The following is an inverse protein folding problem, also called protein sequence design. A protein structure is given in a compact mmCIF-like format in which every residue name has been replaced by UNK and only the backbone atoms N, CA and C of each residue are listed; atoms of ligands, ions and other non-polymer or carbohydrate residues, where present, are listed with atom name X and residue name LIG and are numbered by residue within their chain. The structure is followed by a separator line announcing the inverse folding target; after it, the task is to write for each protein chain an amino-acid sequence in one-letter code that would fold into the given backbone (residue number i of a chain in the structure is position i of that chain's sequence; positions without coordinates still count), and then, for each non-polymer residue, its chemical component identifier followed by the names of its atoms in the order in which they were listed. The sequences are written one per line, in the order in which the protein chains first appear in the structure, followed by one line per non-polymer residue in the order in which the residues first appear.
data_IF_701782334145
#
_entry.id   IF_701782334145
#
_cell.length_a   1.000
_cell.length_b   1.000
_cell.length_c   1.000
_cell.angle_alpha   90.00
_cell.angle_beta   90.00
_cell.angle_gamma   90.00
#
_symmetry.space_group_name_H-M   'P 1'
#
loop_
_entity.id
_entity.type
_entity.pdbx_description
1 polymer ?
#
# COMPACT_ATOMS: atom_id res chain seq x y z
N UNK A 1 -13.86 5.52 -32.84
CA UNK A 1 -13.61 5.40 -31.88
C UNK A 1 -12.62 4.22 -31.65
N UNK A 2 -11.32 5.05 -31.37
CA UNK A 2 -9.87 4.50 -31.81
C UNK A 2 -9.79 3.89 -30.18
N UNK A 3 -10.07 2.65 -30.13
CA UNK A 3 -9.65 1.44 -29.15
C UNK A 3 -8.28 1.90 -28.68
N UNK A 4 -7.77 2.72 -27.86
CA UNK A 4 -6.49 2.68 -27.03
C UNK A 4 -6.33 1.89 -26.33
N UNK A 5 -5.56 0.29 -26.75
CA UNK A 5 -5.04 -0.49 -25.97
C UNK A 5 -4.40 0.00 -24.72
N UNK A 6 -3.92 -0.14 -23.83
CA UNK A 6 -3.36 0.33 -22.50
C UNK A 6 -2.61 -0.85 -22.28
N UNK A 7 -1.11 -0.62 -23.39
CA UNK A 7 0.13 -1.66 -22.63
C UNK A 7 0.51 -0.63 -21.81
N UNK A 8 0.75 -1.60 -20.90
CA UNK A 8 1.25 -1.20 -19.45
C UNK A 8 2.69 -1.67 -19.96
N UNK A 9 3.87 -0.42 -19.78
CA UNK A 9 4.99 -0.84 -19.70
C UNK A 9 5.82 -1.58 -18.65
N UNK A 10 5.57 -2.45 -18.56
CA UNK A 10 6.10 -3.53 -17.11
C UNK A 10 7.61 -2.90 -16.80
N UNK A 11 7.32 -2.55 -15.71
CA UNK A 11 9.10 -2.41 -15.47
C UNK A 11 9.58 -2.86 -15.19
N UNK A 12 10.55 -4.14 -15.82
CA UNK A 12 11.53 -5.40 -14.92
C UNK A 12 12.45 -4.47 -14.07
N UNK A 13 12.15 -4.64 -12.92
CA UNK A 13 12.89 -4.53 -11.48
C UNK A 13 13.80 -5.46 -11.35
N UNK A 14 15.08 -4.97 -10.85
CA UNK A 14 15.97 -6.02 -10.20
C UNK A 14 15.66 -5.59 -8.68
N UNK A 15 15.00 -6.65 -8.16
CA UNK A 15 14.71 -7.27 -7.00
C UNK A 15 16.02 -7.24 -6.31
N UNK A 16 16.19 -6.14 -5.06
CA UNK A 16 17.64 -6.53 -3.94
C UNK A 16 16.78 -6.99 -2.97
N UNK A 17 16.27 -8.45 -2.55
CA UNK A 17 15.27 -8.83 -1.67
C UNK A 17 13.84 -8.58 -1.81
N UNK A 18 12.92 -9.74 -1.43
CA UNK A 18 11.92 -10.09 -1.25
C UNK A 18 11.80 -9.81 0.14
N UNK A 19 10.57 -8.86 0.56
CA UNK A 19 10.56 -9.55 2.25
C UNK A 19 9.02 -10.14 1.98
N UNK A 20 8.89 -11.09 3.35
CA UNK A 20 7.38 -11.66 3.57
C UNK A 20 7.51 -11.30 4.66
N UNK A 21 5.84 -10.78 4.42
CA UNK A 21 5.40 -9.82 5.48
C UNK A 21 4.60 -11.10 5.83
N UNK A 22 4.32 -11.39 7.06
CA UNK A 22 3.72 -12.49 7.93
C UNK A 22 2.27 -11.49 8.56
N UNK A 23 1.34 -12.30 8.66
CA UNK A 23 0.30 -12.06 9.56
C UNK A 23 0.74 -12.58 11.03
N UNK A 24 -0.17 -11.49 11.69
CA UNK A 24 0.06 -11.68 12.78
C UNK A 24 -0.36 -12.87 13.79
N UNK A 25 -1.40 -13.47 13.19
CA UNK A 25 -1.97 -15.10 13.68
C UNK A 25 -1.61 -16.09 12.35
N UNK A 26 -1.34 -17.20 12.72
CA UNK A 26 -1.33 -18.38 11.94
C UNK A 26 -2.34 -19.13 11.64
N UNK A 27 -2.38 -20.05 10.78
CA UNK A 27 -3.36 -20.27 10.30
C UNK A 27 -3.89 -20.34 9.37
N UNK A 28 -5.06 -19.63 9.01
CA UNK A 28 -6.18 -18.67 7.77
C UNK A 28 -5.43 -17.27 7.76
N UNK A 29 -4.99 -16.67 9.07
CA UNK A 29 -4.49 -15.47 8.30
C UNK A 29 -5.00 -14.74 9.70
N UNK A 30 -4.85 -13.63 9.51
CA UNK A 30 -5.97 -12.27 10.47
C UNK A 30 -6.46 -11.55 9.87
N UNK A 31 -7.54 -10.66 10.87
CA UNK A 31 -8.48 -9.85 10.01
C UNK A 31 -8.44 -8.89 11.16
N UNK A 32 -8.05 -7.12 10.99
CA UNK A 32 -8.13 -6.32 11.94
C UNK A 32 -9.30 -5.71 11.76
N UNK A 33 -10.10 -5.23 12.89
CA UNK A 33 -11.11 -4.21 12.26
C UNK A 33 -11.56 -3.37 13.62
N UNK A 34 -12.20 -2.34 12.98
CA UNK A 34 -13.23 -1.51 14.07
C UNK A 34 -14.06 -0.82 13.78
N UNK A 35 -15.34 -1.29 14.46
CA UNK A 35 -16.40 -0.83 14.47
C UNK A 35 -16.33 0.92 14.49
N UNK A 36 -15.77 1.22 15.54
CA UNK A 36 -15.99 2.65 15.78
C UNK A 36 -15.54 3.47 14.41
N UNK A 37 -15.84 5.07 14.54
CA UNK A 37 -15.74 5.95 13.56
C UNK A 37 -14.34 6.75 13.57
N UNK A 38 -13.81 6.37 14.76
CA UNK A 38 -12.42 6.74 14.84
C UNK A 38 -11.57 6.13 14.13
N UNK A 39 -10.54 6.39 13.36
CA UNK A 39 -9.66 5.80 12.94
C UNK A 39 -8.87 4.64 13.67
N UNK A 40 -8.22 3.52 13.24
CA UNK A 40 -7.55 2.86 14.45
C UNK A 40 -6.76 2.00 13.78
N UNK A 41 -5.47 1.19 14.13
CA UNK A 41 -4.12 0.86 13.99
C UNK A 41 -3.69 -0.49 14.32
N UNK A 42 -3.17 -1.46 13.84
CA UNK A 42 -2.11 -2.58 14.49
C UNK A 42 -0.61 -2.59 13.59
N UNK A 43 0.21 -3.28 14.18
CA UNK A 43 1.27 -3.34 13.63
C UNK A 43 1.35 -4.34 13.27
N UNK A 44 1.86 -5.01 12.02
CA UNK A 44 2.04 -5.95 11.19
C UNK A 44 3.79 -6.72 11.83
N UNK A 45 3.33 -7.50 12.86
CA UNK A 45 4.77 -7.46 13.66
C UNK A 45 5.61 -6.51 13.78
N UNK A 46 6.92 -6.61 13.45
CA UNK A 46 7.70 -5.87 13.62
C UNK A 46 8.45 -5.69 11.92
N UNK A 47 7.27 -5.30 11.23
CA UNK A 47 7.63 -5.44 9.43
C UNK A 47 8.01 -4.10 9.39
N UNK A 48 7.13 -3.00 9.93
CA UNK A 48 7.49 -1.58 9.34
C UNK A 48 5.66 -1.35 8.90
N UNK A 49 4.66 -2.12 8.25
CA UNK A 49 3.62 -2.67 8.12
C UNK A 49 2.83 -2.72 9.16
N UNK A 50 1.85 -1.55 8.85
CA UNK A 50 0.39 -1.59 9.90
C UNK A 50 -0.37 -1.53 9.17
N UNK A 51 -1.66 -2.37 9.72
CA UNK A 51 -2.82 -2.32 9.08
C UNK A 51 -3.80 -0.61 9.88
N UNK A 52 -3.92 0.20 9.02
CA UNK A 52 -4.03 1.41 9.70
C UNK A 52 -5.29 2.21 9.17
N UNK A 53 -5.79 2.99 9.60
CA UNK A 53 -6.91 4.16 9.42
C UNK A 53 -8.08 2.89 9.07
N UNK A 54 -8.20 2.11 10.04
CA UNK A 54 -9.41 1.67 10.07
C UNK A 54 -10.58 1.62 11.06
N UNK A 55 -11.71 2.03 10.38
CA UNK A 55 -13.21 2.41 10.97
C UNK A 55 -14.46 1.33 10.18
N UNK A 56 -15.18 2.14 10.96
CA UNK A 56 -16.92 1.95 10.42
C UNK A 56 -16.80 0.80 10.00
N UNK A 57 -16.20 -0.38 10.21
CA UNK A 57 -16.56 -1.85 10.30
C UNK A 57 -15.79 -2.31 8.85
N UNK A 58 -14.63 -1.26 8.64
CA UNK A 58 -13.65 -1.60 8.08
C UNK A 58 -12.99 -2.98 8.65
N UNK A 59 -12.14 -3.71 7.62
CA UNK A 59 -11.42 -4.59 8.07
C UNK A 59 -9.86 -4.74 7.09
N UNK A 60 -8.80 -5.15 7.55
CA UNK A 60 -7.57 -5.42 6.83
C UNK A 60 -7.42 -6.21 7.34
N UNK A 61 -6.66 -7.74 6.68
CA UNK A 61 -5.70 -8.96 7.26
C UNK A 61 -4.88 -9.18 6.11
N UNK A 62 -3.45 -9.90 6.29
CA UNK A 62 -3.04 -11.21 5.69
C UNK A 62 -3.84 -12.56 5.79
N UNK A 63 -4.55 -12.78 4.70
CA UNK A 63 -4.96 -13.95 4.62
C UNK A 63 -4.98 -15.08 3.92
N UNK A 64 -5.33 -16.43 4.17
CA UNK A 64 -5.40 -17.57 3.18
C UNK A 64 -6.48 -17.90 1.90
N UNK A 65 -7.19 -16.37 2.25
CA UNK A 65 -8.76 -16.72 1.28
C UNK A 65 -8.67 -16.36 0.10
N UNK A 66 -7.63 -15.57 -0.74
CA UNK A 66 -7.50 -15.85 -2.06
C UNK A 66 -5.61 -15.24 -2.55
N UNK A 67 -5.09 -16.10 -2.21
CA UNK A 67 -3.83 -15.61 -2.35
C UNK A 67 -3.41 -15.73 -3.91
N UNK A 68 -1.92 -14.79 -3.81
CA UNK A 68 -1.59 -14.55 -5.40
C UNK A 68 -0.05 -15.31 -5.63
N UNK A 69 0.61 -15.03 -4.64
CA UNK A 69 2.22 -15.80 -4.67
C UNK A 69 2.61 -16.07 -3.41
N UNK A 70 2.18 -17.58 -3.23
CA UNK A 70 2.54 -18.00 -1.65
C UNK A 70 1.35 -18.32 -1.43
N UNK A 71 0.79 -18.25 0.46
CA UNK A 71 0.17 -18.86 0.85
C UNK A 71 -0.77 -17.35 1.24
N UNK A 72 -0.57 -16.34 1.03
CA UNK A 72 -1.36 -15.46 1.12
C UNK A 72 -1.55 -13.96 0.58
N UNK A 73 -2.42 -13.45 1.04
CA UNK A 73 -2.76 -12.36 0.36
C UNK A 73 -3.43 -11.01 1.06
N UNK A 74 -3.12 -9.88 1.05
CA UNK A 74 -3.69 -8.46 2.40
C UNK A 74 -5.06 -8.29 1.41
N UNK A 75 -6.38 -8.92 2.67
CA UNK A 75 -7.70 -8.69 2.41
C UNK A 75 -8.08 -7.46 2.92
N UNK A 76 -8.28 -6.70 1.96
CA UNK A 76 -9.50 -5.35 2.56
C UNK A 76 -10.96 -5.69 2.47
N UNK A 77 -11.99 -5.67 3.40
CA UNK A 77 -12.94 -5.69 3.33
C UNK A 77 -14.19 -4.61 4.33
N UNK A 78 -15.00 -3.81 3.21
CA UNK A 78 -16.13 -2.61 3.57
C UNK A 78 -17.46 -3.53 3.56
N UNK A 79 -17.98 -2.99 4.37
CA UNK A 79 -19.62 -3.40 4.69
C UNK A 79 -20.73 -2.27 4.33
N UNK A 80 -19.98 -0.90 4.69
CA UNK A 80 -20.91 -0.13 5.11
C UNK A 80 -20.21 1.62 4.14
N UNK A 81 -21.71 2.22 3.80
CA UNK A 81 -21.07 3.19 3.06
C UNK A 81 -22.32 2.98 1.80
N UNK A 82 -22.18 3.68 0.23
CA UNK A 82 -21.49 5.24 0.38
C UNK A 82 -22.48 6.06 1.21
N UNK A 83 -23.73 5.66 1.25
CA UNK A 83 -25.34 6.45 1.91
C UNK A 83 -25.19 6.29 3.19
N UNK A 84 -23.37 6.21 3.88
CA UNK A 84 -23.61 6.55 5.23
C UNK A 84 -21.70 6.52 6.00
N UNK A 85 -21.82 7.07 6.71
CA UNK A 85 -20.21 6.67 6.96
C UNK A 85 -19.65 5.26 6.19
N UNK A 86 -19.01 5.39 5.38
CA UNK A 86 -18.40 3.97 4.77
C UNK A 86 -17.35 3.40 5.79
N UNK A 87 -17.36 2.33 5.90
CA UNK A 87 -15.85 1.29 6.07
C UNK A 87 -14.45 1.86 5.44
N UNK A 88 -13.50 1.80 6.04
CA UNK A 88 -12.31 2.01 5.00
C UNK A 88 -11.16 1.35 5.81
N UNK A 89 -10.32 0.64 5.25
CA UNK A 89 -8.73 -0.11 5.64
C UNK A 89 -7.58 0.05 4.89
N UNK A 90 -6.64 0.55 5.75
CA UNK A 90 -5.47 0.22 4.99
C UNK A 90 -4.37 -0.38 5.14
N UNK A 91 -3.31 -0.80 4.42
CA UNK A 91 -1.86 -1.95 4.57
C UNK A 91 -0.96 -0.47 4.79
N UNK A 92 -0.29 0.11 5.10
CA UNK A 92 0.63 1.15 5.14
C UNK A 92 1.64 0.63 5.97
N UNK A 93 2.83 0.81 4.66
CA UNK A 93 4.68 0.82 5.36
C UNK A 93 4.70 2.38 5.99
N UNK A 94 5.22 2.11 6.99
CA UNK A 94 5.91 3.18 7.74
C UNK A 94 6.99 3.25 8.30
N UNK A 95 8.18 4.53 8.24
CA UNK A 95 9.37 4.55 8.58
C UNK A 95 9.26 4.82 10.60
N UNK A 96 9.82 4.00 11.02
CA UNK A 96 10.01 3.91 11.82
C UNK A 96 8.34 4.47 12.80
N UNK A 97 7.35 3.40 12.50
CA UNK A 97 6.18 3.69 12.90
C UNK A 97 5.61 3.71 14.41
N UNK A 98 5.01 4.72 15.10
CA UNK A 98 4.94 5.62 16.11
C UNK A 98 3.02 5.12 16.48
N UNK A 99 2.70 4.77 17.44
CA UNK A 99 1.33 4.98 17.47
C UNK A 99 1.01 5.69 18.25
N UNK A 100 0.03 6.97 17.83
CA UNK A 100 -0.87 7.83 18.05
C UNK A 100 -2.74 8.04 18.51
N UNK A 101 -3.36 8.11 19.46
CA UNK A 101 -4.23 8.61 19.16
C UNK A 101 -4.77 6.93 18.69
N UNK A 102 -4.17 5.87 18.61
CA UNK A 102 -5.09 4.37 18.38
C UNK A 102 -4.10 4.17 17.25
N UNK A 103 -3.98 5.18 16.29
CA UNK A 103 -3.63 4.90 14.66
C UNK A 103 -1.86 4.41 14.99
N UNK A 104 -1.17 4.49 13.33
CA UNK A 104 0.06 4.61 13.31
C UNK A 104 0.85 5.64 12.54
N UNK A 105 1.63 6.42 12.65
CA UNK A 105 2.04 7.49 12.15
C UNK A 105 3.82 6.92 11.67
N UNK A 106 4.51 7.43 10.78
CA UNK A 106 5.96 7.70 10.54
C UNK A 106 6.75 8.64 11.49
N UNK A 107 7.92 8.39 11.49
CA UNK A 107 8.75 9.34 12.39
C UNK A 107 9.88 9.41 11.39
N UNK A 108 9.97 8.53 10.29
CA UNK A 108 11.42 8.48 9.32
C UNK A 108 10.95 8.62 8.12
N UNK A 109 12.01 8.57 7.26
CA UNK A 109 12.09 9.12 5.98
C UNK A 109 12.60 7.67 4.59
N UNK A 110 11.74 7.40 3.74
CA UNK A 110 12.56 6.63 3.01
C UNK A 110 13.26 7.37 1.87
N UNK A 111 13.25 8.73 2.05
CA UNK A 111 14.04 9.66 0.72
C UNK A 111 13.38 10.91 0.37
N UNK A 112 13.54 11.15 -0.71
CA UNK A 112 12.95 13.01 -0.88
C UNK A 112 12.18 11.84 -2.34
N UNK A 113 10.95 13.01 -2.57
CA UNK A 113 9.59 12.65 -3.64
C UNK A 113 10.64 12.24 -5.34
N UNK A 114 11.45 13.37 -4.95
CA UNK A 114 12.54 12.86 -6.54
C UNK A 114 12.94 12.21 -6.49
N UNK A 115 13.39 10.97 -5.40
CA UNK A 115 14.12 9.72 -5.48
C UNK A 115 12.85 8.66 -6.19
N UNK A 116 11.78 9.14 -5.82
CA UNK A 116 11.18 7.89 -6.15
C UNK A 116 10.66 7.80 -7.71
N UNK A 117 11.60 6.58 -8.39
CA UNK A 117 11.17 6.15 -9.53
C UNK A 117 9.82 5.28 -9.88
N UNK A 118 9.50 4.65 -8.98
CA UNK A 118 7.83 3.94 -9.16
C UNK A 118 7.38 3.35 -8.02
N UNK A 119 6.16 2.67 -8.23
CA UNK A 119 5.56 1.89 -7.45
C UNK A 119 4.76 0.67 -8.02
N UNK A 120 4.46 -0.49 -7.53
CA UNK A 120 3.61 -1.57 -8.56
C UNK A 120 3.31 -2.25 -7.17
N UNK A 121 2.12 -3.07 -7.37
CA UNK A 121 1.49 -3.67 -6.71
C UNK A 121 0.42 -4.80 -7.23
N UNK A 122 -0.17 -5.73 -6.61
CA UNK A 122 -1.25 -6.41 -7.56
C UNK A 122 -2.46 -5.94 -7.09
N UNK A 123 -3.25 -6.25 -7.62
CA UNK A 123 -4.95 -6.02 -6.78
C UNK A 123 -5.94 -6.94 -7.52
N UNK A 124 -6.43 -7.46 -6.55
CA UNK A 124 -7.75 -8.30 -6.77
C UNK A 124 -9.25 -8.11 -6.74
N UNK A 125 -10.21 -7.65 -7.45
CA UNK A 125 -11.52 -7.04 -7.01
C UNK A 125 -12.72 -8.50 -7.26
N UNK A 126 -12.90 -8.75 -6.27
CA UNK A 126 -13.42 -9.94 -5.79
C UNK A 126 -15.58 -9.34 -6.41
N UNK A 127 -15.85 -10.34 -7.59
CA UNK A 127 -17.07 -9.88 -7.84
C UNK A 127 -18.40 -9.74 -6.89
N UNK A 128 -18.43 -10.21 -5.58
CA UNK A 128 -19.41 -9.76 -4.01
C UNK A 128 -18.61 -8.32 -4.09
N UNK A 129 -18.11 -7.57 -4.91
CA UNK A 129 -18.19 -6.31 -4.85
C UNK A 129 -19.13 -5.65 -5.48
N UNK A 130 -19.77 -4.31 -4.35
CA UNK A 130 -20.74 -3.73 -5.45
C UNK A 130 -21.06 -2.39 -5.38
N UNK A 131 -19.70 -1.71 -4.43
CA UNK A 131 -18.95 -0.45 -4.93
C UNK A 131 -18.99 -0.36 -6.41
N UNK A 132 -18.34 1.18 -6.79
CA UNK A 132 -18.43 1.88 -7.53
C UNK A 132 -17.62 0.81 -8.65
N UNK A 133 -17.47 0.89 -10.16
CA UNK A 133 -16.77 -0.40 -10.51
C UNK A 133 -15.04 0.32 -11.33
N UNK A 134 -15.14 1.89 -11.00
CA UNK A 134 -13.82 2.11 -10.83
C UNK A 134 -12.97 2.29 -9.83
N UNK A 135 -13.34 1.81 -8.73
CA UNK A 135 -12.81 1.60 -7.65
C UNK A 135 -12.42 0.49 -7.41
N UNK A 136 -11.00 0.27 -7.24
CA UNK A 136 -10.32 -0.78 -6.71
C UNK A 136 -9.21 -0.45 -5.87
N UNK A 137 -8.49 -1.39 -4.85
CA UNK A 137 -7.71 -0.97 -4.02
C UNK A 137 -6.65 0.38 -4.56
N UNK A 138 -6.43 1.62 -3.75
CA UNK A 138 -6.10 2.33 -3.97
C UNK A 138 -4.54 2.27 -3.40
N UNK A 139 -3.42 2.98 -4.08
CA UNK A 139 -2.65 3.15 -4.12
C UNK A 139 -1.93 4.71 -3.58
N UNK A 140 -1.33 4.54 -2.53
CA UNK A 140 -0.37 6.11 -2.22
C UNK A 140 0.93 6.40 -1.57
N UNK A 141 1.28 7.27 -1.66
CA UNK A 141 2.69 7.81 -1.48
C UNK A 141 2.55 8.88 -0.26
N UNK A 142 3.00 8.35 1.17
CA UNK A 142 2.32 9.26 2.22
C UNK A 142 3.99 10.50 2.68
N UNK A 143 3.69 11.53 2.33
CA UNK A 143 4.34 12.63 2.10
C UNK A 143 4.15 13.45 3.45
N UNK A 144 5.39 13.89 3.90
CA UNK A 144 6.09 15.61 4.51
C UNK A 144 6.60 16.10 3.48
N UNK A 145 5.80 17.57 3.50
CA UNK A 145 5.48 18.37 2.32
C UNK A 145 6.68 19.65 2.19
N UNK A 146 7.41 19.52 2.99
CA UNK A 146 8.51 20.46 3.49
C UNK A 146 9.44 20.00 3.71
N UNK A 147 9.52 18.64 4.32
CA UNK A 147 10.46 17.21 4.31
C UNK A 147 11.27 17.92 5.60
N UNK A 148 10.62 18.80 6.46
CA UNK A 148 11.00 18.63 7.74
C UNK A 148 10.29 17.47 8.53
N UNK A 149 10.65 16.51 9.21
CA UNK A 149 9.76 15.74 10.37
C UNK A 149 8.98 15.95 11.40
N UNK A 150 9.95 17.38 11.83
CA UNK A 150 9.51 18.09 13.21
C UNK A 150 8.11 18.95 12.68
N UNK A 151 7.57 19.44 11.42
CA UNK A 151 6.18 19.81 11.37
C UNK A 151 5.71 18.58 11.08
N UNK A 152 4.38 18.67 11.26
CA UNK A 152 3.37 17.44 11.29
C UNK A 152 2.34 17.79 10.35
N UNK A 153 1.81 18.58 10.42
CA UNK A 153 0.45 19.53 9.72
C UNK A 153 0.58 19.69 8.18
N UNK A 154 1.61 19.36 7.53
CA UNK A 154 2.27 19.44 6.14
C UNK A 154 2.16 17.97 6.02
N UNK A 155 1.98 17.42 6.53
CA UNK A 155 1.84 15.59 6.48
C UNK A 155 0.68 15.61 5.16
N UNK A 156 0.70 14.41 3.94
CA UNK A 156 -0.18 14.21 3.88
C UNK A 156 -0.18 12.70 2.65
N UNK A 157 -0.72 12.42 1.38
CA UNK A 157 -0.11 11.62 0.17
C UNK A 157 -0.36 12.30 -1.05
N UNK A 158 -0.20 11.62 -2.01
CA UNK A 158 -0.68 11.13 -3.22
C UNK A 158 -1.39 9.73 -3.58
N UNK A 159 -2.76 10.37 -4.17
CA UNK A 159 -3.63 9.07 -4.34
C UNK A 159 -3.50 8.44 -5.78
N UNK A 160 -3.01 7.62 -6.21
CA UNK A 160 -3.11 6.98 -7.22
C UNK A 160 -4.86 6.28 -7.51
N UNK A 161 -5.45 6.24 -8.19
CA UNK A 161 -6.45 5.43 -8.47
C UNK A 161 -6.85 5.48 -9.80
N UNK A 162 -7.32 3.91 -10.14
CA UNK A 162 -7.61 3.43 -11.78
C UNK A 162 -8.72 4.93 -12.59
N UNK A 163 -9.67 5.09 -11.76
CA UNK A 163 -10.38 6.08 -12.61
C UNK A 163 -9.70 7.50 -12.57
N UNK A 164 -8.93 7.52 -12.63
CA UNK A 164 -8.49 9.47 -13.16
C UNK A 164 -7.39 8.91 -13.94
N UNK A 165 -7.08 7.51 -14.32
CA UNK A 165 -5.95 6.94 -14.98
C UNK A 165 -6.21 6.42 -16.47
N UNK A 166 -7.64 6.93 -16.77
CA UNK A 166 -8.38 6.88 -18.36
C UNK A 166 -8.66 5.05 -17.97
N UNK A 167 -8.67 4.43 -17.36
CA UNK A 167 -9.40 3.52 -16.10
C UNK A 167 -10.74 3.72 -16.46
N UNK A 168 -11.23 2.11 -16.61
CA UNK A 168 -12.46 2.00 -16.63
C UNK A 168 -13.22 1.32 -15.25
N UNK A 169 -14.09 0.32 -15.45
CA UNK A 169 -14.41 -1.04 -14.52
C UNK A 169 -13.38 -1.74 -14.21
N UNK A 170 -12.51 -1.89 -12.83
CA UNK A 170 -11.53 -2.82 -12.80
C UNK A 170 -12.27 -3.97 -12.83
N UNK A 171 -11.43 -5.20 -13.97
CA UNK A 171 -12.02 -6.19 -13.86
C UNK A 171 -12.45 -6.86 -12.32
N UNK A 172 -13.40 -8.20 -12.45
CA UNK A 172 -13.43 -8.89 -11.60
C UNK A 172 -12.85 -10.35 -11.56
N UNK A 173 -12.72 -10.49 -10.30
CA UNK A 173 -12.21 -12.45 -10.46
C UNK A 173 -11.10 -12.18 -10.64
N UNK A 174 -9.84 -12.03 -11.02
CA UNK A 174 -8.56 -12.01 -11.14
C UNK A 174 -7.72 -11.01 -11.15
N UNK A 175 -6.33 -11.28 -11.14
CA UNK A 175 -5.14 -10.63 -10.16
C UNK A 175 -4.61 -9.43 -11.52
N UNK A 176 -4.51 -8.12 -11.32
CA UNK A 176 -4.05 -6.93 -12.16
C UNK A 176 -3.15 -6.83 -11.34
N UNK A 177 -1.66 -6.72 -11.90
CA UNK A 177 -0.49 -5.96 -11.85
C UNK A 177 -0.63 -4.21 -12.38
N UNK A 178 -0.58 -3.62 -11.41
CA UNK A 178 -0.50 -2.23 -11.54
C UNK A 178 0.96 -1.31 -11.49
N UNK A 179 1.49 -0.53 -12.33
CA UNK A 179 2.58 0.07 -12.17
C UNK A 179 2.20 1.65 -12.11
N UNK A 180 3.03 2.39 -11.52
CA UNK A 180 3.22 4.14 -11.15
C UNK A 180 4.14 4.55 -11.66
N UNK A 181 4.37 5.38 -12.27
CA UNK A 181 5.40 6.30 -12.60
C UNK A 181 5.02 7.68 -13.00
N UNK A 182 6.55 7.88 -13.00
CA UNK A 182 6.15 10.02 -13.34
C UNK A 182 5.02 10.47 -14.10
N UNK A 183 4.81 9.44 -15.45
CA UNK A 183 3.50 10.20 -16.08
C UNK A 183 2.05 9.67 -15.50
N UNK A 184 1.79 8.66 -13.95
CA UNK A 184 0.57 8.59 -13.73
C UNK A 184 -0.23 9.64 -12.90
N UNK A 185 -1.37 9.48 -12.95
CA UNK A 185 -2.16 10.84 -12.29
C UNK A 185 -2.64 10.64 -11.18
N UNK A 186 -2.10 11.14 -10.26
CA UNK A 186 -1.94 11.15 -8.71
C UNK A 186 -3.13 12.62 -8.08
N UNK A 187 -3.48 12.59 -6.78
CA UNK A 187 -4.33 13.71 -6.77
C UNK A 187 -3.72 13.69 -5.01
N UNK A 188 -3.80 14.88 -4.07
CA UNK A 188 -3.45 15.26 -2.76
C UNK A 188 -4.36 15.24 -1.51
N UNK A 189 -4.37 14.03 -0.52
CA UNK A 189 -4.81 14.67 0.33
C UNK A 189 -3.88 15.67 1.81
N UNK A 190 -4.36 16.15 2.22
CA UNK A 190 -3.84 17.01 3.66
C UNK A 190 -2.59 17.58 2.65
N UNK A 191 -1.08 17.89 3.35
CA UNK A 191 0.19 18.16 2.84
C UNK A 191 -0.37 19.70 3.23
N UNK A 192 -1.15 20.22 4.07
CA UNK A 192 -1.10 21.68 4.32
C UNK A 192 -1.92 22.60 3.07
N UNK A 193 -2.69 21.66 2.34
CA UNK A 193 -3.75 21.74 1.44
C UNK A 193 -4.94 21.20 1.27
N UNK A 194 -6.23 21.47 0.56
CA UNK A 194 -7.03 21.21 0.60
C UNK A 194 -7.19 19.65 -0.48
N UNK A 195 -7.88 19.06 -0.05
CA UNK A 195 -8.22 17.52 -1.07
C UNK A 195 -8.33 17.85 -2.19
N UNK A 196 -7.39 17.34 -3.22
CA UNK A 196 -7.67 17.50 -5.10
C UNK A 196 -7.07 18.44 -5.09
N UNK A 197 -6.64 19.56 -4.69
CA UNK A 197 -5.44 20.30 -5.13
C UNK A 197 -4.82 20.16 -6.47
N UNK A 198 -5.82 21.52 -7.65
CA UNK A 198 -5.17 21.02 -8.70
C UNK A 198 -6.01 20.18 -9.69
N UNK A 199 -6.38 19.52 -8.90
CA UNK A 199 -7.65 18.10 -9.44
C UNK A 199 -6.67 17.04 -9.65
N UNK A 200 -7.52 16.11 -10.59
CA UNK A 200 -7.23 14.40 -10.50
C UNK A 200 -6.45 14.46 -11.75
N UNK A 201 -6.01 15.24 -12.91
CA UNK A 201 -5.34 15.51 -13.83
C UNK A 201 -3.73 15.90 -13.56
N UNK A 202 -3.09 15.72 -12.56
CA UNK A 202 -1.87 15.84 -12.23
C UNK A 202 -0.75 14.84 -11.88
N UNK A 203 0.42 14.81 -13.26
CA UNK A 203 0.97 13.82 -12.83
C UNK A 203 1.90 13.56 -12.05
N UNK A 204 2.99 12.71 -11.57
CA UNK A 204 3.66 12.28 -10.40
C UNK A 204 4.67 13.36 -10.96
N UNK A 205 5.43 13.36 -12.02
CA UNK A 205 6.45 14.16 -12.32
C UNK A 205 6.01 15.57 -12.32
N UNK A 206 4.86 16.18 -12.46
CA UNK A 206 4.32 17.65 -12.09
C UNK A 206 4.27 17.62 -10.35
N UNK A 207 3.92 16.70 -9.54
CA UNK A 207 4.21 17.16 -8.10
C UNK A 207 5.58 17.12 -7.89
N UNK A 208 6.50 16.17 -8.36
CA UNK A 208 7.62 16.60 -8.30
C UNK A 208 8.62 17.88 -8.65
N UNK A 209 7.76 18.48 -9.74
CA UNK A 209 8.20 19.62 -10.56
C UNK A 209 7.86 21.01 -9.14
N UNK A 210 6.48 20.28 -8.29
CA UNK A 210 6.43 21.63 -7.72
C UNK A 210 5.13 21.79 -7.93
N UNK A 211 4.07 21.30 -7.14
CA UNK A 211 2.54 22.03 -7.19
C UNK A 211 2.07 22.46 -5.61
N UNK A 212 1.48 23.06 -5.41
CA UNK A 212 1.00 23.80 -3.90
C UNK A 212 2.50 23.61 -2.98
N UNK A 213 2.46 23.20 -1.99
CA UNK A 213 3.40 22.77 -0.97
C UNK A 213 4.29 22.17 -0.96
N UNK A 214 3.78 21.15 -2.15
CA UNK A 214 4.62 19.85 -2.74
C UNK A 214 5.46 19.88 -3.66
N UNK A 215 6.72 18.94 -3.29
CA UNK A 215 7.66 19.36 -4.74
C UNK A 215 9.19 17.86 -4.64
N UNK A 216 9.66 18.20 -5.11
CA UNK A 216 10.71 16.83 -5.21
C UNK A 216 11.55 16.55 -3.55
N UNK A 217 11.69 18.04 -2.98
CA UNK A 217 11.98 17.68 -1.87
C UNK A 217 11.35 17.56 -0.58
N UNK A 218 9.98 17.16 -0.86
CA UNK A 218 9.05 16.64 0.16
C UNK A 218 9.25 15.19 0.78
N UNK A 219 9.65 14.60 1.86
CA UNK A 219 9.91 13.41 2.66
C UNK A 219 8.91 12.61 1.91
N UNK A 220 9.52 11.14 1.58
CA UNK A 220 8.54 10.22 1.43
C UNK A 220 8.41 9.43 2.88
N UNK A 221 7.47 9.43 3.10
CA UNK A 221 7.10 9.10 5.31
C UNK A 221 6.91 7.31 5.11
N UNK A 222 5.86 6.96 3.99
CA UNK A 222 5.43 5.62 3.70
C UNK A 222 4.99 5.38 2.16
N UNK A 223 4.47 4.35 2.09
CA UNK A 223 3.22 3.75 1.43
C UNK A 223 2.31 3.41 2.21
N UNK A 224 1.12 3.52 1.13
CA UNK A 224 -0.55 3.20 1.67
C UNK A 224 -1.07 2.45 0.67
N UNK A 225 -1.48 1.24 0.72
CA UNK A 225 -2.58 0.60 0.12
C UNK A 225 -4.05 0.66 0.80
N UNK A 226 -5.21 0.72 0.41
CA UNK A 226 -6.34 0.58 0.98
C UNK A 226 -7.74 0.92 0.38
N UNK A 227 -8.79 0.69 0.73
CA UNK A 227 -10.21 1.02 0.58
C UNK A 227 -10.80 1.75 0.97
N UNK A 228 -11.36 2.80 0.33
CA UNK A 228 -11.43 4.07 0.48
C UNK A 228 -12.65 4.71 1.32
N UNK A 229 -13.20 5.65 1.95
CA UNK A 229 -13.76 6.30 2.48
C UNK A 229 -15.02 7.14 1.37
N UNK A 230 -15.99 6.79 1.42
CA UNK A 230 -16.89 6.97 0.70
C UNK A 230 -17.55 5.91 -0.34
N UNK A 231 -16.92 5.00 -0.26
CA UNK A 231 -16.90 3.44 -1.15
C UNK A 231 -18.28 3.07 -0.52
N UNK A 232 -18.95 2.04 -1.28
CA UNK A 232 -20.01 0.59 -1.12
C UNK A 232 -19.60 -0.41 0.00
N UNK A 233 -20.09 -1.44 -0.47
CA UNK A 233 -19.32 -2.78 0.42
C UNK A 233 -18.44 -3.19 -0.71
N UNK A 234 -17.86 -3.75 -0.43
CA UNK A 234 -16.40 -4.40 -1.09
C UNK A 234 -15.74 -5.14 -0.56
N UNK A 235 -14.83 -6.40 -1.34
CA UNK A 235 -14.12 -7.54 -1.08
C UNK A 235 -12.83 -7.26 -2.26
N UNK A 236 -12.02 -6.75 -1.37
CA UNK A 236 -10.78 -6.77 -2.44
C UNK A 236 -9.56 -7.14 -1.54
N UNK A 237 -8.47 -7.56 -2.69
CA UNK A 237 -6.98 -8.55 -2.14
C UNK A 237 -5.95 -7.54 -2.81
N UNK A 238 -4.80 -7.81 -2.27
CA UNK A 238 -3.62 -7.27 -2.29
C UNK A 238 -2.27 -8.04 -2.39
N UNK A 239 -1.22 -8.01 -3.07
CA UNK A 239 -0.03 -8.79 -2.85
C UNK A 239 0.87 -7.92 -3.70
N UNK A 240 2.42 -8.46 -3.57
CA UNK A 240 3.27 -7.95 -4.44
C UNK A 240 3.99 -6.70 -4.25
N UNK A 241 3.57 -5.76 -3.30
CA UNK A 241 3.59 -4.56 -3.06
C UNK A 241 5.03 -4.11 -3.21
N UNK A 242 5.56 -3.16 -4.05
CA UNK A 242 6.93 -3.03 -4.42
C UNK A 242 7.44 -1.12 -4.54
N UNK A 243 8.26 -0.82 -4.31
CA UNK A 243 8.45 0.51 -4.79
C UNK A 243 10.36 0.56 -5.11
N UNK A 244 10.68 1.68 -5.96
CA UNK A 244 12.04 1.67 -6.18
C UNK A 244 12.76 3.21 -5.91
N UNK A 245 13.69 3.58 -5.15
CA UNK A 245 14.13 4.62 -5.28
C UNK A 245 15.49 4.71 -5.59
N UNK A 246 15.68 6.11 -6.07
CA UNK A 246 16.86 6.13 -6.45
C UNK A 246 17.63 7.58 -6.62
N UNK A 247 18.33 7.79 -5.61
CA UNK A 247 18.66 9.12 -4.85
C UNK A 247 20.04 9.59 -6.28
N UNK A 248 20.81 8.76 -6.87
CA UNK A 248 21.62 8.79 -7.58
C UNK A 248 22.79 7.99 -7.53
N UNK A 249 22.84 7.89 -6.08
CA UNK A 249 24.00 6.87 -5.74
C UNK A 249 23.99 5.70 -5.73
N UNK A 250 22.29 5.10 -5.43
CA UNK A 250 22.40 3.71 -5.05
C UNK A 250 20.63 3.60 -5.58
N UNK A 251 20.31 2.90 -5.99
CA UNK A 251 19.13 2.01 -6.81
C UNK A 251 18.46 1.33 -5.64
N UNK A 252 17.62 1.71 -4.75
CA UNK A 252 16.66 0.52 -4.21
C UNK A 252 15.53 0.06 -4.61
N UNK A 253 15.22 -1.13 -4.72
CA UNK A 253 14.27 -1.93 -4.88
C UNK A 253 13.50 -2.87 -3.95
N UNK A 254 12.49 -1.96 -3.23
CA UNK A 254 11.50 -2.73 -2.25
C UNK A 254 10.86 -3.56 -2.66
N UNK A 255 10.18 -4.94 -2.37
CA UNK A 255 9.19 -5.77 -2.35
C UNK A 255 8.72 -6.20 -1.71
N UNK A 256 7.37 -6.68 -1.17
CA UNK A 256 6.51 -7.23 -0.08
C UNK A 256 5.77 -8.08 -0.66
N UNK A 257 5.60 -9.20 -0.19
CA UNK A 257 5.16 -10.31 -0.66
C UNK A 257 4.00 -10.86 1.05
N UNK A 258 2.94 -11.16 1.18
CA UNK A 258 1.84 -11.42 2.01
C UNK A 258 1.91 -12.81 2.46
N UNK A 259 2.01 -12.93 3.62
CA UNK A 259 1.62 -14.55 4.10
C UNK A 259 1.14 -14.17 5.07
N UNK A 260 0.79 -15.67 5.45
CA UNK A 260 0.12 -16.21 7.02
C UNK A 260 0.85 -16.95 7.84
N UNK A 261 1.93 -17.80 6.93
CA UNK A 261 2.75 -18.72 8.14
C UNK A 261 4.28 -18.52 6.94
N UNK A 262 5.24 -18.56 7.49
CA UNK A 262 6.84 -18.69 6.81
C UNK A 262 5.91 -20.80 5.97
N UNK A 263 6.24 -20.67 4.45
CA UNK A 263 6.67 -21.78 3.83
C UNK A 263 7.00 -22.90 4.72
N UNK A 264 6.78 -24.51 4.62
CA UNK A 264 7.15 -25.42 5.41
C UNK A 264 8.79 -25.05 5.03
N UNK A 265 9.02 -25.42 3.58
CA UNK A 265 10.49 -25.32 3.46
C UNK A 265 11.51 -24.45 3.92
N UNK A 266 10.97 -23.56 4.26
CA UNK A 266 12.24 -22.83 5.05
C UNK A 266 12.24 -23.22 6.16
N UNK A 267 11.50 -23.84 6.86
CA UNK A 267 11.37 -24.07 8.63
C UNK A 267 12.25 -25.52 7.90
N UNK A 268 11.78 -26.11 6.87
CA UNK A 268 12.63 -27.39 6.88
C UNK A 268 14.15 -27.70 6.46
N UNK A 269 14.74 -26.56 6.14
CA UNK A 269 15.96 -25.88 5.81
C UNK A 269 16.39 -25.48 6.65
N UNK A 270 16.04 -24.02 7.24
CA UNK A 270 16.27 -23.60 8.85
C UNK A 270 16.28 -24.91 10.13
N UNK A 271 15.58 -26.02 10.29
CA UNK A 271 16.26 -27.05 10.67
C UNK A 271 17.00 -27.98 10.48
N UNK A 272 17.37 -28.04 9.26
CA UNK A 272 18.46 -28.96 8.79
C UNK A 272 19.92 -28.20 9.12
N UNK A 273 20.01 -26.75 9.08
CA UNK A 273 21.32 -25.62 9.20
C UNK A 273 21.40 -25.81 10.40
N UNK A 274 20.31 -26.01 11.42
CA UNK A 274 20.36 -25.89 12.86
C UNK A 274 21.15 -27.54 13.19
N UNK A 275 20.82 -28.51 13.02
CA UNK A 275 21.24 -29.48 12.74
C UNK A 275 22.91 -29.69 12.42
N UNK A 276 23.24 -29.23 11.82
CA UNK A 276 24.36 -29.22 10.83
C UNK A 276 25.06 -28.81 11.75
N UNK A 277 25.21 -27.30 11.83
CA UNK A 277 25.76 -26.33 13.11
C UNK A 277 25.81 -27.07 14.48
N UNK A 278 24.86 -27.70 14.93
CA UNK A 278 24.81 -28.52 16.32
C UNK A 278 26.29 -29.55 15.82
N UNK A 279 26.03 -30.07 14.55
CA UNK A 279 27.25 -31.79 14.70
C UNK A 279 28.37 -31.10 14.35
N UNK A 280 28.65 -29.77 13.86
CA UNK A 280 31.10 -29.17 14.02
C UNK A 280 30.73 -28.61 15.16
N UNK A 281 29.90 -29.00 16.19
CA UNK A 281 30.46 -28.43 17.55
C UNK A 281 30.96 -29.75 18.87
N UNK A 282 30.92 -30.73 17.99
CA UNK A 282 31.21 -32.06 18.73
C UNK A 282 32.40 -32.02 18.44
#
# INVERSE_FOLDING_TARGET
MNKFTVTGLALALAVVGSAQVFSNNGGTGDNFTNAGGSNQGQLVGTTGWAYNNVRNNGSVGISTANPYNGNGSVRFEGTQGPGSPSSKSDIEYLVNPVEFGGNYFSTGTLGKLNDLVGMSYRYYRDSSSTNDPGQMVAARILIDADGDLSTTTDRGGLVWELAYNGGGAAPLDQWVLMGLGGNTNVWNFGAGMGTATGGYNVTLNQWKAGNGTVNGNSAIIGFSYGVGSGWGPNLMFLDDAAWQLDNGITNQTTMSNFEVVPEPMTMTVLALAALVAKRKRK
#
